data_IF_275965849108
#
_entry.id   IF_275965849108
#
_cell.length_a   1.000
_cell.length_b   1.000
_cell.length_c   1.000
_cell.angle_alpha   90.00
_cell.angle_beta   90.00
_cell.angle_gamma   90.00
#
_symmetry.space_group_name_H-M   'P 1'
#
loop_
_entity.id
_entity.type
_entity.pdbx_description
1 polymer ?
#
# COMPACT_ATOMS: atom_id res chain seq x y z
N UNK A 1 27.00 -21.93 -9.05
CA UNK A 1 25.34 -21.20 -9.31
C UNK A 1 25.46 -20.20 -8.84
N UNK A 2 25.36 -19.05 -9.48
CA UNK A 2 25.81 -17.56 -8.79
C UNK A 2 24.81 -16.74 -8.50
N UNK A 3 25.07 -16.61 -7.08
CA UNK A 3 23.80 -15.36 -6.95
C UNK A 3 23.88 -14.05 -7.26
N UNK A 4 24.70 -13.81 -8.32
CA UNK A 4 23.89 -12.67 -9.11
C UNK A 4 22.68 -12.79 -9.88
N UNK A 5 22.44 -14.33 -9.94
CA UNK A 5 21.07 -14.24 -10.93
C UNK A 5 19.48 -14.37 -10.12
N UNK A 6 20.24 -14.00 -8.83
CA UNK A 6 18.93 -13.97 -7.59
C UNK A 6 18.75 -12.49 -7.38
N UNK A 7 19.52 -11.65 -7.57
CA UNK A 7 19.84 -10.40 -7.22
C UNK A 7 18.63 -9.22 -7.96
N UNK A 8 18.85 -9.87 -9.21
CA UNK A 8 18.04 -9.40 -10.61
C UNK A 8 16.51 -9.06 -10.76
N UNK A 9 15.54 -10.11 -10.04
CA UNK A 9 14.21 -9.92 -9.81
C UNK A 9 13.61 -9.30 -8.44
N UNK A 10 14.72 -9.71 -7.29
CA UNK A 10 15.28 -9.05 -6.29
C UNK A 10 15.06 -7.40 -5.96
N UNK A 11 15.99 -7.05 -7.06
CA UNK A 11 16.15 -5.31 -7.63
C UNK A 11 14.80 -4.76 -8.30
N UNK A 12 14.12 -5.64 -9.59
CA UNK A 12 12.85 -5.26 -9.93
C UNK A 12 11.44 -5.02 -8.51
N UNK A 13 11.40 -6.13 -7.94
CA UNK A 13 10.42 -6.40 -6.80
C UNK A 13 10.13 -5.08 -6.06
N UNK A 14 11.74 -4.38 -5.53
CA UNK A 14 11.57 -3.28 -4.10
C UNK A 14 12.08 -2.12 -4.95
N UNK A 15 12.06 -1.77 -6.43
CA UNK A 15 12.44 -0.64 -6.89
C UNK A 15 11.39 -0.60 -8.00
N UNK A 16 9.97 -0.11 -7.61
CA UNK A 16 9.27 0.62 -8.76
C UNK A 16 9.82 1.45 -9.74
N UNK A 17 10.47 2.01 -9.48
CA UNK A 17 11.19 2.93 -10.29
C UNK A 17 12.17 2.44 -11.21
N UNK A 18 12.41 1.49 -11.03
CA UNK A 18 13.20 0.71 -12.58
C UNK A 18 12.13 0.03 -12.85
N UNK A 19 11.19 -0.06 -13.00
CA UNK A 19 9.30 0.06 -13.94
C UNK A 19 9.34 0.78 -14.94
N UNK A 20 10.43 2.65 -14.69
CA UNK A 20 10.05 3.28 -15.17
C UNK A 20 8.62 4.06 -15.50
N UNK A 21 7.76 3.78 -14.61
CA UNK A 21 6.36 4.40 -13.99
C UNK A 21 6.43 5.65 -13.43
N UNK A 22 6.30 7.04 -14.27
CA UNK A 22 6.45 7.93 -13.81
C UNK A 22 7.68 8.51 -13.45
N UNK A 23 8.90 7.84 -14.30
CA UNK A 23 10.36 8.52 -13.58
C UNK A 23 10.67 9.41 -14.78
N UNK A 24 11.15 10.60 -14.08
CA UNK A 24 11.78 11.26 -15.18
C UNK A 24 13.68 10.75 -15.43
N UNK A 25 14.02 11.32 -16.43
CA UNK A 25 15.51 11.01 -17.02
C UNK A 25 16.31 11.11 -15.97
N UNK A 26 16.10 12.32 -15.20
CA UNK A 26 17.47 12.88 -13.78
C UNK A 26 17.28 11.21 -13.16
N UNK A 27 16.08 11.19 -12.48
CA UNK A 27 15.52 10.23 -11.40
C UNK A 27 16.22 9.05 -12.00
N UNK A 28 16.24 8.43 -12.93
CA UNK A 28 16.66 7.29 -13.73
C UNK A 28 17.98 7.01 -13.40
N UNK A 29 18.98 8.33 -14.51
CA UNK A 29 20.27 7.67 -14.05
C UNK A 29 20.60 7.94 -12.28
N UNK A 30 20.11 8.58 -11.26
CA UNK A 30 20.21 8.56 -10.23
C UNK A 30 19.62 7.53 -9.44
N UNK A 31 18.83 6.50 -9.94
CA UNK A 31 18.39 5.27 -9.42
C UNK A 31 19.64 4.12 -10.00
N UNK A 32 19.90 4.69 -10.90
CA UNK A 32 21.13 3.57 -11.38
C UNK A 32 22.82 3.67 -11.01
N UNK A 33 22.73 4.53 -10.63
CA UNK A 33 24.24 4.86 -9.41
C UNK A 33 24.26 4.68 -8.44
N UNK A 34 22.47 4.51 -7.76
CA UNK A 34 22.64 4.01 -6.59
C UNK A 34 22.49 2.35 -6.08
N UNK A 35 21.86 1.95 -7.41
CA UNK A 35 21.57 0.30 -7.69
C UNK A 35 23.24 0.00 -7.76
N UNK A 36 24.09 0.54 -8.40
CA UNK A 36 25.29 0.46 -9.05
C UNK A 36 26.09 0.13 -7.54
N UNK A 37 26.26 1.16 -6.69
CA UNK A 37 26.77 1.17 -5.49
C UNK A 37 26.11 0.20 -4.48
N UNK A 38 25.46 0.25 -4.69
CA UNK A 38 24.54 -1.00 -3.96
C UNK A 38 24.97 -1.78 -4.28
N UNK A 39 25.43 -2.79 -5.14
CA UNK A 39 25.65 -4.03 -5.45
C UNK A 39 27.13 -3.98 -5.80
N UNK A 40 28.07 -3.06 -5.33
CA UNK A 40 29.17 -2.71 -5.14
C UNK A 40 29.70 -3.67 -3.54
N UNK A 41 28.70 -2.57 -2.81
CA UNK A 41 28.58 -3.01 -1.37
C UNK A 41 28.07 -4.36 -1.61
N UNK A 42 27.08 -4.82 -1.76
CA UNK A 42 26.68 -5.98 -1.73
C UNK A 42 27.95 -6.98 -1.92
N UNK A 43 28.29 -7.10 -3.30
CA UNK A 43 29.29 -7.91 -3.28
C UNK A 43 30.33 -7.65 -2.31
N UNK A 44 30.81 -6.81 -1.92
CA UNK A 44 32.05 -6.76 -0.43
C UNK A 44 31.45 -7.25 -0.25
N UNK A 45 30.54 -7.22 0.91
CA UNK A 45 30.13 -8.11 1.62
C UNK A 45 30.35 -9.46 1.89
N UNK A 46 29.13 -9.91 0.53
CA UNK A 46 29.55 -10.99 -0.18
C UNK A 46 30.45 -11.88 0.25
N UNK A 47 31.63 -11.31 -0.48
CA UNK A 47 33.23 -11.61 -0.56
C UNK A 47 33.90 -11.47 0.62
N UNK A 48 33.55 -10.84 1.52
CA UNK A 48 34.27 -10.56 3.09
C UNK A 48 35.25 -9.50 2.60
N UNK A 49 35.53 -8.82 1.60
CA UNK A 49 36.46 -7.80 1.12
C UNK A 49 35.99 -6.55 0.27
N UNK A 50 35.84 -5.28 0.88
CA UNK A 50 35.92 -4.26 0.17
C UNK A 50 36.98 -3.25 0.06
N UNK A 51 38.01 -2.71 0.55
CA UNK A 51 39.54 -2.68 0.14
C UNK A 51 40.30 -3.29 1.07
N UNK A 52 40.14 -3.46 2.28
CA UNK A 52 40.54 -4.29 3.23
C UNK A 52 39.66 -5.23 3.33
N UNK A 53 40.40 -6.45 4.28
CA UNK A 53 39.28 -7.39 5.08
C UNK A 53 38.61 -6.96 6.33
N UNK A 54 37.05 -7.14 5.54
CA UNK A 54 35.80 -7.01 6.65
C UNK A 54 35.94 -7.94 7.81
N UNK A 55 35.75 -6.94 8.76
CA UNK A 55 35.65 -7.81 10.36
C UNK A 55 34.01 -8.40 10.32
N UNK A 56 33.86 -9.67 10.64
CA UNK A 56 32.58 -10.24 10.55
C UNK A 56 31.27 -9.47 11.33
N UNK A 57 31.39 -8.62 12.00
CA UNK A 57 30.47 -7.35 12.44
C UNK A 57 30.28 -6.27 10.93
N UNK A 58 31.18 -6.11 10.56
CA UNK A 58 31.20 -5.08 8.98
C UNK A 58 30.51 -5.31 8.37
N UNK A 59 30.13 -6.84 8.02
CA UNK A 59 29.59 -7.58 6.90
C UNK A 59 28.28 -7.40 6.99
N UNK A 60 27.51 -7.81 8.30
CA UNK A 60 25.91 -7.45 8.53
C UNK A 60 25.75 -5.64 8.42
N UNK A 61 26.66 -4.97 8.71
CA UNK A 61 26.65 -3.53 8.91
C UNK A 61 26.33 -3.29 7.20
N UNK A 62 27.25 -3.60 6.59
CA UNK A 62 27.29 -3.40 4.65
C UNK A 62 26.20 -3.92 4.34
N UNK A 63 25.42 -4.96 4.36
CA UNK A 63 24.67 -5.85 4.41
C UNK A 63 23.17 -4.63 4.42
N UNK A 64 23.25 -4.55 5.83
CA UNK A 64 22.14 -3.54 5.95
C UNK A 64 22.07 -1.89 5.05
N UNK A 65 22.95 -1.79 4.82
CA UNK A 65 23.75 -0.46 3.87
C UNK A 65 23.07 -0.93 2.62
N UNK A 66 23.80 -1.86 2.33
CA UNK A 66 23.24 -2.25 0.90
C UNK A 66 21.33 -2.30 0.45
N UNK A 67 21.37 -3.21 1.88
CA UNK A 67 19.50 -3.26 2.23
C UNK A 67 18.85 -2.16 1.67
N UNK A 68 19.37 -0.70 2.61
CA UNK A 68 18.50 0.30 2.75
C UNK A 68 18.71 0.86 1.44
N UNK A 69 20.12 0.83 1.04
CA UNK A 69 19.92 1.26 -1.05
C UNK A 69 19.28 0.39 -1.84
N UNK A 70 18.97 -0.62 -1.50
CA UNK A 70 17.98 -0.85 -2.69
C UNK A 70 16.65 -1.21 -2.34
N UNK A 71 16.17 -0.70 -1.32
CA UNK A 71 15.04 -0.23 -0.73
C UNK A 71 14.90 0.76 0.20
N UNK A 72 14.65 1.74 -0.36
CA UNK A 72 14.64 3.54 0.55
C UNK A 72 13.26 3.55 1.05
N UNK A 73 12.61 2.94 -0.08
CA UNK A 73 11.24 2.74 0.52
C UNK A 73 10.65 2.11 1.74
N UNK A 74 11.24 0.89 1.88
CA UNK A 74 11.05 0.23 3.32
C UNK A 74 10.70 1.11 4.85
N UNK A 75 12.15 2.01 4.52
CA UNK A 75 11.67 3.08 6.25
C UNK A 75 10.83 4.37 5.38
N UNK A 76 10.61 4.65 4.38
CA UNK A 76 9.07 5.69 3.59
C UNK A 76 8.24 5.10 4.26
N UNK A 77 8.09 3.80 3.69
CA UNK A 77 6.64 3.77 3.91
C UNK A 77 6.12 3.22 5.62
N UNK A 78 6.95 2.70 6.31
CA UNK A 78 7.14 2.97 7.77
C UNK A 78 6.56 4.64 8.87
N UNK A 79 7.26 5.93 7.87
CA UNK A 79 7.33 7.01 8.15
C UNK A 79 5.61 7.83 7.63
N UNK A 80 5.82 7.59 6.85
CA UNK A 80 4.42 7.51 5.64
C UNK A 80 3.99 7.14 4.93
N UNK A 81 3.09 6.19 6.28
CA UNK A 81 2.11 4.63 5.52
C UNK A 81 1.19 5.01 4.55
N UNK A 82 1.01 4.29 3.56
CA UNK A 82 0.54 4.38 2.29
C UNK A 82 -1.37 5.03 2.75
N UNK A 83 -1.58 4.58 3.74
CA UNK A 83 -2.68 4.23 3.95
C UNK A 83 -2.98 4.55 5.96
N UNK A 84 -4.07 5.73 6.71
CA UNK A 84 -4.40 6.00 7.00
C UNK A 84 -5.70 4.84 7.96
N UNK A 85 -5.26 3.59 8.86
CA UNK A 85 -6.21 3.02 9.21
C UNK A 85 -7.23 4.09 10.15
N UNK A 86 -8.15 4.35 9.41
CA UNK A 86 -9.42 5.38 10.58
C UNK A 86 -10.13 4.30 10.82
N UNK A 87 -10.37 4.24 12.59
CA UNK A 87 -11.51 3.31 12.79
C UNK A 87 -12.79 3.65 12.36
N UNK A 88 -13.70 2.95 12.67
CA UNK A 88 -15.41 2.74 11.78
C UNK A 88 -16.25 3.86 12.00
N UNK A 89 -16.45 4.07 13.63
CA UNK A 89 -17.05 5.37 13.63
C UNK A 89 -16.50 6.77 13.29
N UNK A 90 -15.18 6.77 12.41
CA UNK A 90 -14.53 8.14 11.97
C UNK A 90 -14.84 7.89 10.11
N UNK A 91 -15.30 6.85 10.03
CA UNK A 91 -15.80 6.85 8.61
C UNK A 91 -16.08 7.83 7.44
N UNK A 92 -17.13 8.52 8.80
CA UNK A 92 -17.75 10.05 7.87
C UNK A 92 -16.87 11.06 7.81
N UNK A 93 -15.65 10.84 8.72
CA UNK A 93 -14.80 12.14 8.77
C UNK A 93 -13.99 11.71 7.52
N UNK A 94 -13.49 10.31 7.33
CA UNK A 94 -12.37 10.12 6.44
C UNK A 94 -12.89 9.97 4.81
N UNK A 95 -14.39 9.97 4.98
CA UNK A 95 -15.28 10.14 3.54
C UNK A 95 -14.82 11.81 3.00
N UNK A 96 -15.17 12.29 4.32
CA UNK A 96 -15.23 14.15 4.04
C UNK A 96 -13.38 14.43 3.48
N UNK A 97 -12.91 13.87 4.26
CA UNK A 97 -10.99 14.14 3.72
C UNK A 97 -10.86 13.49 2.74
N UNK A 98 -11.81 12.25 2.20
CA UNK A 98 -11.17 12.39 0.84
C UNK A 98 -11.73 12.84 -0.71
N UNK A 99 -10.95 13.63 -1.57
CA UNK A 99 -10.90 14.17 -2.74
C UNK A 99 -12.17 13.73 -3.54
N UNK A 100 -13.50 13.91 -4.55
CA UNK A 100 -14.22 13.65 -5.04
C UNK A 100 -13.31 12.93 -6.14
N UNK A 101 -13.52 12.02 -6.85
CA UNK A 101 -13.31 11.23 -7.63
C UNK A 101 -11.90 9.98 -7.34
N UNK A 102 -11.19 10.07 -5.78
CA UNK A 102 -10.55 9.24 -5.36
C UNK A 102 -11.81 8.19 -4.80
N UNK A 103 -10.73 6.74 -4.42
CA UNK A 103 -11.17 5.65 -4.17
C UNK A 103 -10.59 5.21 -2.51
N UNK A 104 -11.92 5.61 -1.68
CA UNK A 104 -11.95 4.84 -0.38
C UNK A 104 -11.95 3.83 0.13
N UNK A 105 -11.19 3.29 0.39
CA UNK A 105 -10.64 1.35 0.90
C UNK A 105 -11.70 1.62 2.21
N UNK A 106 -12.61 0.29 1.91
CA UNK A 106 -13.43 -0.09 3.26
C UNK A 106 -13.42 -0.91 3.66
N UNK A 107 -12.54 -1.88 4.78
CA UNK A 107 -12.72 -3.61 4.82
C UNK A 107 -13.97 -3.23 5.76
N UNK A 108 -14.69 -4.85 5.21
CA UNK A 108 -15.58 -5.14 5.34
C UNK A 108 -15.66 -6.55 5.76
N UNK A 109 -16.23 -6.61 7.28
CA UNK A 109 -16.57 -8.61 7.33
C UNK A 109 -17.70 -8.77 7.14
N UNK A 110 -18.00 -10.09 6.29
CA UNK A 110 -20.14 -10.48 5.78
C UNK A 110 -19.52 -11.93 5.35
N UNK A 111 -20.57 -12.39 5.13
CA UNK A 111 -20.67 -13.42 4.35
C UNK A 111 -20.63 -13.25 2.75
N UNK A 112 -19.96 -14.69 2.46
CA UNK A 112 -19.83 -15.29 0.98
C UNK A 112 -21.07 -15.92 0.74
N UNK A 113 -21.61 -15.81 -0.52
CA UNK A 113 -22.35 -16.62 -1.45
C UNK A 113 -22.81 -17.93 -0.64
N UNK A 114 -21.50 -18.49 0.10
CA UNK A 114 -22.59 -19.95 0.80
C UNK A 114 -22.70 -19.89 2.29
N UNK A 115 -22.27 -18.29 2.47
CA UNK A 115 -23.08 -18.51 4.34
C UNK A 115 -21.55 -18.64 5.12
N UNK A 116 -19.93 -18.47 4.37
CA UNK A 116 -19.03 -18.93 5.12
C UNK A 116 -18.20 -16.82 5.45
N UNK A 117 -17.74 -16.96 6.68
CA UNK A 117 -17.12 -15.29 7.08
C UNK A 117 -16.13 -15.64 5.74
N UNK A 118 -15.91 -14.02 5.52
CA UNK A 118 -15.41 -13.30 4.80
C UNK A 118 -14.57 -12.07 4.71
N UNK A 119 -13.75 -11.47 5.22
CA UNK A 119 -12.83 -10.36 5.46
C UNK A 119 -12.99 -9.92 4.09
N UNK A 120 -13.29 -8.62 3.47
CA UNK A 120 -12.65 -8.13 1.66
C UNK A 120 -12.32 -6.22 2.32
N UNK A 121 -12.00 -6.57 1.15
CA UNK A 121 -11.45 -4.49 1.64
C UNK A 121 -12.33 -4.21 -0.13
N UNK A 122 -12.85 -3.21 -0.44
CA UNK A 122 -13.79 -3.09 -1.47
C UNK A 122 -13.35 -1.49 -1.63
N UNK A 123 -12.97 -0.66 -2.50
CA UNK A 123 -12.52 0.63 -3.04
C UNK A 123 -14.23 0.95 -3.59
N UNK A 124 -14.45 2.47 -2.89
CA UNK A 124 -15.64 3.01 -3.12
C UNK A 124 -15.29 4.40 -3.76
N UNK A 125 -15.63 4.62 -5.05
CA UNK A 125 -14.96 5.85 -5.63
C UNK A 125 -16.05 6.98 -4.74
N UNK A 126 -15.36 7.98 -4.53
CA UNK A 126 -16.20 9.07 -3.90
C UNK A 126 -16.73 10.15 -4.67
N UNK A 127 -17.97 10.29 -5.04
CA UNK A 127 -18.65 11.73 -6.00
C UNK A 127 -18.40 12.65 -4.52
N UNK A 128 -18.77 14.16 -5.53
CA UNK A 128 -18.68 15.18 -4.95
C UNK A 128 -19.87 15.29 -4.34
N UNK A 129 -19.61 15.86 -3.06
CA UNK A 129 -20.38 16.57 -1.95
C UNK A 129 -19.97 17.50 -0.48
N UNK A 130 -20.68 18.43 -0.12
CA UNK A 130 -20.76 19.09 0.62
C UNK A 130 -19.89 18.59 1.92
N UNK A 131 -20.05 17.18 2.20
CA UNK A 131 -19.73 16.81 3.71
C UNK A 131 -19.48 15.34 3.67
N UNK A 132 -18.95 14.36 4.70
CA UNK A 132 -18.63 12.93 4.27
C UNK A 132 -19.81 11.89 4.47
N UNK A 133 -21.10 12.32 5.36
CA UNK A 133 -22.57 11.38 5.04
C UNK A 133 -23.12 11.89 3.31
N UNK A 134 -22.82 13.11 3.19
CA UNK A 134 -23.67 13.24 1.61
C UNK A 134 -22.44 12.62 0.62
N UNK A 135 -21.85 12.45 0.98
CA UNK A 135 -20.54 11.67 0.05
C UNK A 135 -21.03 10.55 -0.05
N UNK A 136 -21.06 9.87 1.29
CA UNK A 136 -21.51 8.23 1.32
C UNK A 136 -22.93 7.95 0.41
N UNK A 137 -24.02 8.98 1.06
CA UNK A 137 -25.36 8.70 0.19
C UNK A 137 -25.20 9.17 -1.18
N UNK A 138 -24.24 9.33 -1.66
CA UNK A 138 -24.00 10.08 -3.75
C UNK A 138 -23.19 9.11 -3.65
N UNK A 139 -22.57 8.46 -2.80
CA UNK A 139 -22.36 7.05 -3.39
C UNK A 139 -22.96 5.84 -3.37
N UNK A 140 -24.05 5.74 -2.93
CA UNK A 140 -25.09 4.95 -2.88
C UNK A 140 -24.65 3.87 -1.68
N UNK A 141 -24.26 4.07 -0.78
CA UNK A 141 -23.41 3.44 0.71
C UNK A 141 -24.30 4.46 2.02
N UNK A 142 -25.52 3.84 2.61
CA UNK A 142 -25.98 4.35 3.85
C UNK A 142 -25.78 3.24 4.60
N UNK A 143 -25.44 3.70 5.82
CA UNK A 143 -24.43 3.02 7.23
C UNK A 143 -25.52 3.24 8.10
N UNK A 144 -25.42 2.25 8.59
CA UNK A 144 -26.19 2.36 10.17
C UNK A 144 -25.28 1.98 11.56
N UNK A 145 -25.79 2.52 12.63
CA UNK A 145 -24.62 1.82 13.52
C UNK A 145 -25.26 1.39 14.70
N UNK A 146 -24.79 -0.12 14.97
CA UNK A 146 -25.35 -1.22 15.62
C UNK A 146 -24.83 -1.81 16.66
N UNK A 147 -24.87 -0.66 18.10
CA UNK A 147 -24.00 -0.72 18.79
C UNK A 147 -22.42 -0.10 18.90
N UNK A 148 -21.16 -0.50 18.81
CA UNK A 148 -20.26 -0.41 18.41
C UNK A 148 -19.90 -0.60 17.44
N UNK A 149 -20.86 -0.69 16.59
CA UNK A 149 -20.23 -1.44 15.03
C UNK A 149 -21.08 -0.60 14.28
N UNK A 150 -20.51 -0.56 13.30
CA UNK A 150 -20.94 0.26 11.66
C UNK A 150 -20.96 -1.07 10.83
N UNK A 151 -22.57 -0.94 10.44
CA UNK A 151 -23.32 -2.18 9.51
C UNK A 151 -24.17 -1.68 8.18
N UNK A 152 -24.02 -2.10 6.94
CA UNK A 152 -24.13 -1.31 5.46
C UNK A 152 -25.69 -1.56 6.01
N UNK A 153 -26.43 -0.57 5.76
CA UNK A 153 -28.10 -0.43 5.60
C UNK A 153 -28.58 -0.60 4.92
N UNK A 154 -28.32 0.20 3.56
CA UNK A 154 -28.57 0.05 1.93
C UNK A 154 -27.98 0.39 1.22
N UNK A 155 -27.80 -0.11 0.09
CA UNK A 155 -26.76 -0.18 -1.34
C UNK A 155 -27.68 0.61 -2.81
N UNK A 156 -27.88 1.77 -2.54
CA UNK A 156 -28.39 2.57 -3.63
C UNK A 156 -28.66 1.26 -5.13
N UNK A 157 -29.28 1.81 -5.76
CA UNK A 157 -29.33 0.53 -7.51
C UNK A 157 -28.37 1.91 -7.94
N UNK A 158 -27.48 1.26 -9.15
CA UNK A 158 -26.51 1.49 -10.41
C UNK A 158 -25.76 2.48 -9.03
N UNK A 159 -25.22 2.64 -8.57
CA UNK A 159 -24.72 3.23 -7.33
C UNK A 159 -23.02 2.82 -7.60
N UNK A 160 -21.81 3.65 -7.39
CA UNK A 160 -20.54 3.13 -7.08
C UNK A 160 -20.55 2.14 -5.95
N UNK A 161 -21.31 2.03 -4.57
CA UNK A 161 -21.05 1.34 -3.94
C UNK A 161 -21.89 -0.09 -4.22
N UNK A 162 -22.87 -0.56 -5.25
CA UNK A 162 -23.38 -1.43 -5.85
C UNK A 162 -22.10 -2.21 -6.53
N UNK A 163 -21.57 -1.26 -7.63
CA UNK A 163 -20.92 -1.42 -8.48
C UNK A 163 -19.29 -1.94 -7.81
N UNK A 164 -18.66 -1.28 -6.47
CA UNK A 164 -17.76 -2.04 -5.75
C UNK A 164 -18.15 -3.15 -5.05
N UNK A 165 -19.35 -3.86 -4.95
CA UNK A 165 -19.95 -4.91 -4.79
C UNK A 165 -20.31 -4.80 -3.36
N UNK A 166 -20.41 -4.10 -3.00
CA UNK A 166 -21.41 -3.76 -1.12
C UNK A 166 -22.94 -4.50 -1.28
N UNK A 167 -23.18 -4.83 -0.17
CA UNK A 167 -24.48 -5.26 0.31
C UNK A 167 -24.55 -5.78 1.46
N UNK A 168 -26.29 -5.53 1.41
CA UNK A 168 -26.88 -5.15 3.24
C UNK A 168 -25.89 -5.96 3.97
N UNK A 169 -26.70 -5.36 5.25
CA UNK A 169 -25.67 -6.52 6.46
C UNK A 169 -24.30 -6.92 6.41
N UNK A 170 -23.37 -6.24 6.02
CA UNK A 170 -22.13 -6.28 5.95
C UNK A 170 -21.54 -5.58 7.07
N UNK A 171 -20.55 -5.81 8.13
CA UNK A 171 -19.99 -4.84 9.35
C UNK A 171 -18.61 -4.18 8.76
N UNK A 172 -18.37 -3.35 9.10
CA UNK A 172 -17.03 -2.47 8.70
C UNK A 172 -16.02 -2.16 9.75
#
# INVERSE_FOLDING_TARGET
YSMRTAALPFLFIFNHQLLLIDVTWYEGIFVFIIATVAMLIFAAATQGWFITRLQFWEVPVLLLIAFSLFRPGFWMDQISPPFEEVAPTELTSAAEATPPGEDLRIRISGLDQFGSPMETVMLLNMPDGAGGAEKLEAAGLTLREDGDKLVVDDVAFDSPAQKAGFDWDQEI
#
